data_IF_960125962912
#
_entry.id   IF_960125962912
#
_cell.length_a   1.000
_cell.length_b   1.000
_cell.length_c   1.000
_cell.angle_alpha   90.00
_cell.angle_beta   90.00
_cell.angle_gamma   90.00
#
_symmetry.space_group_name_H-M   'P 1'
#
loop_
_entity.id
_entity.type
_entity.pdbx_description
1 polymer ?
#
# COMPACT_ATOMS: atom_id res chain seq x y z
N UNK A 1 -1.99 -3.30 -17.04
CA UNK A 1 -2.14 -2.99 -15.46
C UNK A 1 -1.16 -3.83 -15.04
N UNK A 2 -0.49 -3.41 -13.85
CA UNK A 2 0.27 -4.41 -12.86
C UNK A 2 -0.49 -4.11 -11.93
N UNK A 3 -0.41 -5.24 -10.93
CA UNK A 3 -0.22 -5.49 -9.66
C UNK A 3 0.49 -6.13 -9.15
N UNK A 4 0.92 -5.92 -7.47
CA UNK A 4 1.61 -6.84 -6.92
C UNK A 4 1.40 -6.91 -5.34
N UNK A 5 1.94 -7.67 -4.78
CA UNK A 5 1.52 -8.45 -3.56
C UNK A 5 2.98 -8.30 -2.83
N UNK A 6 3.07 -7.59 -1.16
CA UNK A 6 4.12 -7.19 -0.46
C UNK A 6 4.03 -7.73 0.57
N UNK A 7 4.56 -8.57 1.28
CA UNK A 7 4.75 -8.43 2.61
C UNK A 7 5.47 -7.20 3.48
N UNK A 8 4.66 -6.72 4.03
CA UNK A 8 5.36 -5.56 5.00
C UNK A 8 4.56 -5.41 6.18
N UNK A 9 5.66 -5.82 7.24
CA UNK A 9 5.21 -5.84 8.96
C UNK A 9 4.42 -6.76 9.10
N UNK A 10 4.22 -8.17 8.28
CA UNK A 10 3.43 -9.11 8.54
C UNK A 10 2.01 -8.84 8.21
N UNK A 11 1.86 -7.88 7.49
CA UNK A 11 0.50 -7.76 7.00
C UNK A 11 0.95 -8.13 5.44
N UNK A 12 0.10 -8.65 4.64
CA UNK A 12 0.05 -8.68 3.05
C UNK A 12 -0.68 -7.43 3.13
N UNK A 13 -0.09 -6.48 1.54
CA UNK A 13 -0.57 -5.60 1.22
C UNK A 13 -0.53 -6.16 -0.57
N UNK A 14 -1.62 -5.31 -1.26
CA UNK A 14 -1.99 -5.45 -2.69
C UNK A 14 -1.60 -3.73 -3.19
N UNK A 15 -1.22 -3.83 -4.39
CA UNK A 15 -1.17 -2.90 -5.22
C UNK A 15 -1.51 -2.49 -6.48
N UNK A 16 -2.62 -2.26 -6.96
CA UNK A 16 -2.54 -2.13 -8.21
C UNK A 16 -2.64 -0.90 -9.09
N UNK A 17 -2.16 -0.85 -10.34
CA UNK A 17 -1.70 -0.14 -11.12
C UNK A 17 -3.07 0.37 -11.82
N UNK A 18 -3.01 2.11 -10.93
CA UNK A 18 -4.13 2.55 -12.05
C UNK A 18 -3.81 3.35 -13.48
N UNK A 19 -4.64 4.70 -13.46
CA UNK A 19 -4.04 5.93 -15.09
C UNK A 19 -2.85 6.43 -14.10
N UNK A 20 -2.25 6.96 -15.25
CA UNK A 20 -1.16 7.52 -15.40
C UNK A 20 -1.23 8.99 -15.58
N UNK A 21 -1.08 9.96 -14.34
CA UNK A 21 -1.18 10.93 -14.25
C UNK A 21 -0.09 12.70 -13.96
N UNK A 22 -0.73 13.59 -13.89
CA UNK A 22 0.67 15.11 -13.66
C UNK A 22 -0.20 15.63 -12.48
N UNK A 23 0.95 15.13 -11.62
CA UNK A 23 0.54 15.87 -10.33
C UNK A 23 2.12 16.79 -10.34
N UNK A 24 1.43 18.37 -10.22
CA UNK A 24 2.59 19.36 -9.65
C UNK A 24 3.74 19.08 -11.11
N UNK A 25 3.55 19.13 -12.33
CA UNK A 25 4.33 19.05 -13.32
C UNK A 25 4.85 17.45 -13.75
N UNK A 26 4.87 16.51 -12.57
CA UNK A 26 5.75 15.17 -12.37
C UNK A 26 5.09 14.50 -13.34
N UNK A 27 5.32 13.47 -14.08
CA UNK A 27 4.70 12.10 -13.91
C UNK A 27 4.68 11.04 -13.44
N UNK A 28 3.12 10.72 -12.88
CA UNK A 28 3.10 9.59 -12.01
C UNK A 28 1.74 8.79 -12.73
N UNK A 29 2.45 7.60 -11.95
CA UNK A 29 1.14 6.49 -12.09
C UNK A 29 0.77 6.28 -10.75
N UNK A 30 -0.63 6.17 -10.77
CA UNK A 30 -1.77 6.23 -9.64
C UNK A 30 -1.63 4.83 -8.87
N UNK A 31 -1.52 4.20 -7.55
CA UNK A 31 -1.68 3.31 -7.49
C UNK A 31 -3.02 2.71 -6.16
N UNK A 32 -3.49 2.23 -6.18
CA UNK A 32 -4.90 1.51 -5.31
C UNK A 32 -3.76 0.68 -4.15
N UNK A 33 -4.08 1.36 -2.99
CA UNK A 33 -3.51 0.44 -1.95
C UNK A 33 -4.15 -0.40 -1.05
N UNK A 34 -4.40 -1.16 -0.94
CA UNK A 34 -5.01 -2.10 0.05
C UNK A 34 -4.77 -3.13 0.80
N UNK A 35 -4.82 -3.31 2.30
CA UNK A 35 -4.45 -3.85 3.31
C UNK A 35 -4.88 -5.37 3.30
N UNK A 36 -4.20 -6.64 3.14
CA UNK A 36 -5.51 -7.84 3.49
C UNK A 36 -5.61 -8.10 5.09
N UNK A 37 -6.47 -7.83 5.16
CA UNK A 37 -7.12 -7.84 6.96
C UNK A 37 -8.00 -9.58 7.00
N UNK A 38 -7.71 -9.79 8.19
CA UNK A 38 -8.81 -11.22 8.84
C UNK A 38 -9.59 -10.73 9.42
N UNK A 39 -11.19 -11.42 9.71
CA UNK A 39 -12.38 -10.86 10.73
C UNK A 39 -11.44 -11.74 12.18
N UNK A 40 -11.94 -11.73 13.02
CA UNK A 40 -12.92 -12.84 14.42
C UNK A 40 -13.09 -14.27 13.61
N UNK A 41 -13.88 -14.15 12.52
CA UNK A 41 -14.00 -15.40 12.26
C UNK A 41 -13.02 -16.28 10.81
N UNK A 42 -11.83 -16.00 11.45
CA UNK A 42 -10.72 -16.12 9.56
C UNK A 42 -11.23 -15.82 8.52
N UNK A 43 -12.07 -14.99 8.32
CA UNK A 43 -12.45 -14.11 6.67
C UNK A 43 -11.64 -13.51 6.49
N UNK A 44 -10.90 -13.69 5.43
CA UNK A 44 -9.96 -12.37 4.68
C UNK A 44 -10.93 -11.43 3.67
N UNK A 45 -10.78 -10.60 4.27
CA UNK A 45 -11.33 -9.09 3.48
C UNK A 45 -10.26 -7.79 3.09
N UNK A 46 -10.64 -7.17 1.82
CA UNK A 46 -9.87 -6.38 1.37
C UNK A 46 -9.70 -4.70 1.75
N UNK A 47 -9.05 -4.67 2.96
CA UNK A 47 -9.38 -2.96 3.20
C UNK A 47 -8.45 -2.04 2.41
N UNK A 48 -9.39 -1.20 1.72
CA UNK A 48 -8.48 0.11 0.74
C UNK A 48 -8.39 1.19 1.75
N UNK A 49 -6.81 1.07 1.48
CA UNK A 49 -5.73 2.49 2.60
C UNK A 49 -5.77 3.62 1.68
N UNK A 50 -6.02 3.24 0.67
CA UNK A 50 -5.74 4.70 -0.25
C UNK A 50 -5.38 4.81 -1.72
N UNK A 51 -4.80 6.20 -2.15
CA UNK A 51 -3.74 5.58 -3.46
C UNK A 51 -2.79 6.25 -3.46
N UNK A 52 -1.09 5.87 -4.11
CA UNK A 52 -0.51 5.94 -3.87
C UNK A 52 -0.05 6.80 -5.24
N UNK A 53 0.86 8.08 -5.20
CA UNK A 53 1.17 8.44 -6.72
C UNK A 53 2.68 7.91 -6.93
N UNK A 54 2.93 6.95 -7.75
CA UNK A 54 4.60 6.56 -7.69
C UNK A 54 5.14 7.12 -9.05
N UNK A 55 6.31 7.35 -8.95
CA UNK A 55 6.81 7.65 -10.40
C UNK A 55 6.50 6.63 -11.21
N UNK A 56 6.58 6.69 -12.65
CA UNK A 56 5.32 5.71 -13.75
C UNK A 56 6.45 4.54 -14.33
N UNK A 57 8.07 5.14 -13.85
CA UNK A 57 8.78 3.78 -14.38
C UNK A 57 9.57 3.24 -12.88
N UNK A 58 8.88 4.01 -11.72
CA UNK A 58 9.32 2.58 -10.29
C UNK A 58 9.36 1.31 -10.70
N UNK A 59 10.10 0.91 -9.93
CA UNK A 59 10.63 -0.42 -10.08
C UNK A 59 10.01 -1.21 -8.77
N UNK A 60 9.04 -2.42 -8.71
CA UNK A 60 8.75 -3.13 -7.63
C UNK A 60 9.12 -2.76 -6.25
N UNK A 61 10.49 -2.66 -6.67
CA UNK A 61 11.22 -2.24 -4.94
C UNK A 61 10.68 -0.89 -4.36
N UNK A 62 10.83 0.18 -5.48
CA UNK A 62 10.62 0.92 -5.09
C UNK A 62 9.42 1.82 -4.64
N UNK A 63 8.39 0.69 -5.25
CA UNK A 63 6.97 0.88 -5.19
C UNK A 63 6.91 -0.07 -3.43
N UNK A 64 7.16 -1.22 -3.52
CA UNK A 64 7.08 -1.89 -1.82
C UNK A 64 7.38 -0.72 -1.26
N UNK A 65 8.74 0.15 -0.88
CA UNK A 65 9.69 1.27 -0.18
C UNK A 65 8.89 1.99 0.19
N UNK A 66 8.25 2.84 -1.05
CA UNK A 66 7.20 3.84 -0.95
C UNK A 66 5.83 3.33 0.07
N UNK A 67 5.28 2.25 -0.27
CA UNK A 67 4.03 1.81 0.70
C UNK A 67 4.13 1.32 1.82
N UNK A 68 5.41 0.95 2.23
CA UNK A 68 6.14 0.64 3.68
C UNK A 68 6.25 2.02 4.52
N UNK A 69 6.82 3.26 3.66
CA UNK A 69 6.95 4.23 4.22
C UNK A 69 5.39 5.55 4.30
N UNK A 70 4.82 4.95 3.76
CA UNK A 70 3.58 5.67 3.63
C UNK A 70 2.57 5.50 4.23
N UNK A 71 2.27 4.18 3.95
CA UNK A 71 0.72 2.91 4.98
C UNK A 71 1.11 2.19 5.88
N UNK A 72 3.14 1.57 6.07
CA UNK A 72 2.98 0.99 7.08
C UNK A 72 3.52 1.95 8.18
N UNK A 73 4.41 3.11 8.28
CA UNK A 73 4.77 3.96 9.52
C UNK A 73 3.56 4.38 10.48
N UNK A 74 2.55 4.85 9.16
CA UNK A 74 0.91 5.23 10.26
C UNK A 74 0.75 3.69 10.94
N UNK A 75 1.51 3.54 11.37
CA UNK A 75 1.03 2.55 13.01
C UNK A 75 0.27 3.46 13.88
N UNK A 76 -0.75 3.32 13.91
CA UNK A 76 -1.99 3.55 15.44
C UNK A 76 -1.40 3.94 16.31
N UNK A 77 -1.79 5.25 16.53
CA UNK A 77 -1.37 5.87 17.88
C UNK A 77 -2.21 5.02 18.82
N UNK A 78 -1.65 3.61 19.31
CA UNK A 78 -2.02 2.56 20.00
C UNK A 78 -2.38 1.70 20.66
N UNK A 79 -1.18 1.15 19.94
CA UNK A 79 -0.57 -0.68 20.45
C UNK A 79 0.11 -0.24 21.40
N UNK A 80 -0.45 -0.33 23.00
CA UNK A 80 0.16 -0.91 24.35
C UNK A 80 0.95 -2.35 24.02
N UNK A 81 1.31 -2.24 24.26
CA UNK A 81 2.12 -3.58 24.57
C UNK A 81 1.54 -3.93 26.25
N UNK A 82 0.74 -4.84 26.67
CA UNK A 82 0.06 -5.28 27.91
C UNK A 82 1.41 -6.28 27.66
N UNK A 83 1.96 -5.61 29.09
CA UNK A 83 3.66 -6.35 29.77
C UNK A 83 3.13 -7.61 30.06
#
# INVERSE_FOLDING_TARGET
MRRYSFEIGGSTWIVSEGPDLRVNGRAVTEWEVRKVCEDQFGHQYYHQRGNAHIARRATKTQIRDHIARVYFDDAEPGQVWAA
#
